data_IF_933398921323
#
_entry.id   IF_933398921323
#
_cell.length_a   1.000
_cell.length_b   1.000
_cell.length_c   1.000
_cell.angle_alpha   90.00
_cell.angle_beta   90.00
_cell.angle_gamma   90.00
#
_symmetry.space_group_name_H-M   'P 1'
#
loop_
_entity.id
_entity.type
_entity.pdbx_description
1 polymer ?
#
# COMPACT_ATOMS: atom_id res chain seq x y z
N UNK A 1 8.43 -0.51 35.93
CA UNK A 1 7.33 0.65 35.17
C UNK A 1 6.63 -0.59 34.26
N UNK A 2 5.36 -0.90 34.78
CA UNK A 2 4.37 -1.92 33.68
C UNK A 2 4.07 -1.40 32.59
N UNK A 3 5.06 -1.87 31.31
CA UNK A 3 5.06 -1.77 29.95
C UNK A 3 3.31 -2.46 29.87
N UNK A 4 2.26 -1.36 29.48
CA UNK A 4 1.20 -2.00 29.05
C UNK A 4 1.45 -2.32 27.39
N UNK A 5 1.06 -3.86 27.66
CA UNK A 5 0.99 -4.83 26.19
C UNK A 5 0.24 -4.01 25.23
N UNK A 6 0.29 -3.66 24.45
CA UNK A 6 -0.44 -2.52 23.27
C UNK A 6 -0.17 -3.81 22.49
N UNK A 7 -1.52 -3.93 21.67
CA UNK A 7 -1.64 -5.12 20.58
C UNK A 7 -2.42 -4.10 19.39
N UNK A 8 -1.55 -4.57 18.04
CA UNK A 8 -2.73 -4.35 16.71
C UNK A 8 -3.14 -5.68 16.45
N UNK A 9 -4.62 -5.30 15.91
CA UNK A 9 -4.98 -6.33 15.16
C UNK A 9 -5.12 -6.42 13.78
N UNK A 10 -4.56 -7.36 13.01
CA UNK A 10 -4.44 -7.47 11.73
C UNK A 10 -4.99 -8.85 10.77
N UNK A 11 -5.64 -8.40 9.39
CA UNK A 11 -6.36 -9.55 8.96
C UNK A 11 -5.38 -9.97 7.79
N UNK A 12 -5.61 -10.57 6.71
CA UNK A 12 -5.23 -10.88 5.48
C UNK A 12 -6.06 -11.15 4.67
N UNK A 13 -7.33 -9.67 4.92
CA UNK A 13 -8.57 -9.55 4.08
C UNK A 13 -9.73 -9.96 5.44
N UNK A 14 -11.13 -9.80 3.99
CA UNK A 14 -12.59 -9.41 5.69
C UNK A 14 -12.60 -10.53 6.08
N UNK A 15 -12.58 -12.40 5.46
CA UNK A 15 -12.72 -13.06 6.29
C UNK A 15 -11.44 -14.10 6.77
N UNK A 16 -10.47 -13.84 6.53
CA UNK A 16 -9.39 -13.97 7.51
C UNK A 16 -9.53 -14.20 8.88
N UNK A 17 -9.06 -14.74 9.26
CA UNK A 17 -8.55 -14.67 10.96
C UNK A 17 -7.49 -13.64 11.55
N UNK A 18 -8.04 -13.10 12.49
CA UNK A 18 -7.27 -11.52 12.92
C UNK A 18 -6.21 -12.62 13.88
N UNK A 19 -5.26 -11.64 13.28
CA UNK A 19 -3.66 -11.76 14.28
C UNK A 19 -3.63 -10.45 15.03
N UNK A 20 -2.90 -10.86 16.40
CA UNK A 20 -2.55 -9.52 16.83
C UNK A 20 -1.05 -9.50 17.54
N UNK A 21 -0.52 -8.47 16.82
CA UNK A 21 1.09 -8.29 16.60
C UNK A 21 1.32 -7.17 17.84
N UNK A 22 2.95 -7.41 18.78
CA UNK A 22 2.69 -6.46 19.43
C UNK A 22 2.96 -4.81 18.82
N UNK A 23 2.75 -3.93 19.82
CA UNK A 23 3.00 -2.63 19.32
C UNK A 23 3.65 -1.91 20.09
N UNK A 24 5.11 -1.31 20.13
CA UNK A 24 6.38 -1.15 20.98
C UNK A 24 6.15 0.86 21.17
N UNK A 25 6.24 1.19 22.22
CA UNK A 25 6.52 2.35 22.65
C UNK A 25 7.77 3.22 22.35
N UNK A 26 8.08 3.75 20.87
CA UNK A 26 8.71 3.66 20.46
C UNK A 26 9.38 5.57 21.61
N UNK A 27 9.99 5.76 22.30
CA UNK A 27 10.80 6.75 23.29
C UNK A 27 10.89 8.04 22.67
N UNK A 28 11.49 7.60 21.24
CA UNK A 28 12.07 9.00 20.62
C UNK A 28 11.31 9.82 20.10
N UNK A 29 10.57 8.91 19.50
CA UNK A 29 8.88 10.16 18.76
C UNK A 29 7.95 9.57 19.32
N UNK A 30 7.70 9.01 20.76
CA UNK A 30 6.72 9.32 21.20
C UNK A 30 5.43 8.54 20.72
N UNK A 31 5.26 7.65 20.35
CA UNK A 31 4.64 6.94 19.64
C UNK A 31 4.31 5.49 20.04
N UNK A 32 3.63 4.68 19.86
CA UNK A 32 3.23 3.42 19.17
C UNK A 32 3.55 3.01 18.26
N UNK A 33 4.51 2.18 18.00
CA UNK A 33 4.66 1.65 16.49
C UNK A 33 4.73 -0.52 16.53
N UNK A 34 4.36 -0.75 15.47
CA UNK A 34 4.64 -2.10 15.50
C UNK A 34 5.68 -2.31 13.82
N UNK A 35 7.10 -3.03 14.45
CA UNK A 35 8.26 -2.98 13.58
C UNK A 35 7.72 -3.81 11.76
N UNK A 36 8.03 -3.83 11.35
CA UNK A 36 7.58 -4.69 9.68
C UNK A 36 8.05 -5.65 9.69
N UNK A 37 9.31 -6.30 10.65
CA UNK A 37 9.48 -7.22 10.81
C UNK A 37 8.81 -8.17 11.33
N UNK A 38 7.87 -8.05 12.19
CA UNK A 38 7.11 -8.76 13.15
C UNK A 38 5.42 -8.88 12.11
N UNK A 39 5.51 -8.46 11.82
CA UNK A 39 4.20 -8.26 10.45
C UNK A 39 4.84 -9.30 9.36
N UNK A 40 5.87 -9.02 8.56
CA UNK A 40 6.74 -10.14 7.50
C UNK A 40 6.14 -11.46 8.54
N UNK A 41 6.66 -11.85 9.45
CA UNK A 41 6.87 -13.21 10.61
C UNK A 41 5.38 -13.90 10.64
N UNK A 42 4.62 -12.89 10.48
CA UNK A 42 3.17 -13.75 11.00
C UNK A 42 2.35 -13.31 9.41
N UNK A 43 2.70 -12.63 8.33
CA UNK A 43 1.86 -12.88 7.43
C UNK A 43 2.46 -13.16 5.64
N UNK A 44 3.99 -13.58 6.28
CA UNK A 44 5.23 -13.37 4.90
C UNK A 44 5.27 -11.94 3.96
N UNK A 45 5.37 -12.21 2.70
CA UNK A 45 5.45 -10.89 2.13
C UNK A 45 4.06 -10.39 2.04
N UNK A 46 4.53 -9.36 2.61
CA UNK A 46 3.33 -8.30 2.81
C UNK A 46 3.91 -7.03 1.68
N UNK A 47 2.86 -6.77 0.59
CA UNK A 47 3.00 -5.32 -0.54
C UNK A 47 2.54 -4.31 0.17
N UNK A 48 1.53 -4.56 0.83
CA UNK A 48 0.59 -3.07 1.98
C UNK A 48 -0.37 -3.34 2.46
N UNK A 49 -0.44 -2.39 3.52
CA UNK A 49 -1.66 -2.77 4.94
C UNK A 49 -2.03 -1.61 4.63
N UNK A 50 -3.73 -1.81 4.89
CA UNK A 50 -4.82 -1.12 4.81
C UNK A 50 -5.55 -0.60 5.92
N UNK A 51 -6.03 0.24 6.46
CA UNK A 51 -7.21 0.79 7.15
C UNK A 51 -8.57 1.04 6.85
N UNK A 52 -9.07 0.28 6.22
CA UNK A 52 -10.37 0.56 5.46
C UNK A 52 -10.05 0.79 3.89
N UNK A 53 -10.28 1.77 3.22
CA UNK A 53 -10.09 2.07 2.19
C UNK A 53 -8.32 3.07 2.03
N UNK A 54 -7.92 2.95 2.78
CA UNK A 54 -6.55 3.77 3.04
C UNK A 54 -5.13 3.29 3.28
N UNK A 55 -4.55 3.19 2.42
CA UNK A 55 -2.84 2.48 2.44
C UNK A 55 -2.16 3.20 3.09
N UNK A 56 -1.54 2.15 4.35
CA UNK A 56 -1.27 2.62 5.42
C UNK A 56 0.65 3.20 4.92
N UNK A 57 0.94 4.13 5.26
CA UNK A 57 2.09 4.88 5.01
C UNK A 57 3.28 4.31 6.49
N UNK A 58 4.38 4.22 6.31
CA UNK A 58 5.81 3.93 7.27
C UNK A 58 5.23 4.88 8.41
N UNK A 59 5.66 4.66 9.70
CA UNK A 59 6.24 5.53 10.89
C UNK A 59 6.93 6.60 10.32
N UNK A 60 6.60 7.76 10.37
CA UNK A 60 7.61 8.79 10.53
C UNK A 60 8.26 9.43 11.82
N UNK A 61 8.96 10.43 12.07
CA UNK A 61 9.23 11.44 12.98
C UNK A 61 9.11 12.52 13.05
N UNK A 62 9.05 13.31 14.32
CA UNK A 62 8.69 14.69 14.30
C UNK A 62 9.13 15.57 13.44
N UNK A 63 10.26 15.08 12.38
CA UNK A 63 11.09 16.15 11.37
C UNK A 63 9.86 14.99 9.95
N UNK A 64 9.25 14.55 10.01
CA UNK A 64 9.32 13.83 8.41
C UNK A 64 10.55 12.53 7.92
N UNK A 65 10.99 12.13 8.59
CA UNK A 65 12.17 11.03 8.19
C UNK A 65 11.19 9.80 8.69
N UNK A 66 11.28 8.96 7.99
CA UNK A 66 11.42 7.36 8.57
C UNK A 66 11.56 6.83 9.30
N UNK A 67 10.91 6.39 10.07
CA UNK A 67 11.66 5.49 11.89
C UNK A 67 12.94 4.19 10.98
N UNK A 68 14.10 3.94 11.24
CA UNK A 68 14.78 2.98 11.38
C UNK A 68 14.67 2.20 12.91
N UNK A 69 14.71 0.76 12.91
CA UNK A 69 13.71 0.05 11.56
C UNK A 69 12.33 0.05 11.24
N UNK A 70 11.92 0.54 10.13
CA UNK A 70 10.81 0.14 9.46
C UNK A 70 9.33 -0.28 10.31
N UNK A 71 8.85 1.09 10.40
CA UNK A 71 7.59 -0.01 11.40
C UNK A 71 6.31 1.01 11.00
N UNK A 72 4.93 0.68 11.14
CA UNK A 72 4.10 1.83 11.36
C UNK A 72 3.74 2.06 12.66
N UNK A 73 2.61 2.91 12.18
CA UNK A 73 2.07 3.35 13.75
C UNK A 73 0.70 2.60 14.23
N UNK A 74 0.64 2.75 15.14
CA UNK A 74 -0.46 1.93 15.92
C UNK A 74 -1.79 2.80 15.63
N UNK A 75 -2.92 1.60 15.61
CA UNK A 75 -3.87 2.52 15.59
C UNK A 75 -5.15 1.57 15.90
N UNK A 76 -5.07 2.32 17.64
CA UNK A 76 -6.10 1.53 18.52
C UNK A 76 -7.31 1.99 17.94
N UNK A 77 -7.82 0.49 18.09
CA UNK A 77 -9.63 0.89 17.99
C UNK A 77 -10.02 0.13 16.07
N UNK A 78 -9.19 -0.08 15.00
CA UNK A 78 -8.90 -0.81 13.61
C UNK A 78 -8.07 -2.07 13.40
N UNK A 79 -9.04 -2.42 12.96
CA UNK A 79 -8.21 -3.65 12.18
C UNK A 79 -7.59 -3.74 11.09
N UNK A 80 -6.48 -3.76 10.77
CA UNK A 80 -5.64 -3.82 9.73
C UNK A 80 -5.77 -4.36 8.06
N UNK A 81 -5.82 -4.46 7.41
CA UNK A 81 -6.10 -5.43 6.66
C UNK A 81 -4.42 -5.75 5.90
N UNK A 82 -4.10 -6.76 5.97
CA UNK A 82 -2.75 -6.79 4.97
C UNK A 82 -2.78 -7.32 3.61
N UNK A 83 -2.49 -6.75 2.62
CA UNK A 83 -2.24 -7.21 1.58
C UNK A 83 -1.15 -7.83 1.07
N UNK A 84 -1.47 -9.44 1.39
CA UNK A 84 -0.25 -9.93 0.73
C UNK A 84 -0.98 -10.61 -0.79
N UNK A 85 0.22 -10.03 -1.85
CA UNK A 85 0.04 -10.42 -3.32
C UNK A 85 0.90 -11.81 -3.45
N UNK A 86 1.09 -12.07 -4.81
CA UNK A 86 2.16 -13.01 -5.13
C UNK A 86 2.91 -11.42 -5.92
N UNK A 87 3.86 -11.67 -5.52
CA UNK A 87 4.77 -11.05 -6.27
C UNK A 87 4.67 -10.61 -7.58
N UNK A 88 4.21 -9.76 -7.98
CA UNK A 88 4.35 -8.47 -8.66
C UNK A 88 5.58 -8.41 -9.62
N UNK A 89 6.02 -9.45 -10.34
CA UNK A 89 7.88 -9.03 -10.64
C UNK A 89 7.68 -7.56 -11.52
N UNK A 90 9.14 -7.46 -10.76
CA UNK A 90 9.61 -6.18 -11.10
C UNK A 90 10.09 -6.15 -12.88
N UNK A 91 9.02 -5.88 -13.41
CA UNK A 91 9.41 -5.93 -15.14
C UNK A 91 8.28 -5.07 -15.81
N UNK A 92 8.87 -3.88 -15.68
CA UNK A 92 8.56 -2.87 -16.92
C UNK A 92 9.06 -1.30 -16.38
N UNK A 93 10.29 -1.16 -17.24
CA UNK A 93 11.26 -0.21 -17.00
C UNK A 93 10.65 0.61 -18.67
N UNK A 94 10.55 2.04 -18.02
CA UNK A 94 10.52 3.23 -19.24
C UNK A 94 8.58 3.31 -19.04
N UNK A 95 8.25 4.35 -19.58
CA UNK A 95 8.81 5.62 -20.22
C UNK A 95 8.17 6.94 -19.81
N UNK A 96 8.47 7.46 -18.81
CA UNK A 96 8.07 8.60 -18.95
C UNK A 96 8.74 10.01 -19.50
N UNK A 97 7.68 10.51 -21.12
CA UNK A 97 7.84 11.29 -22.11
C UNK A 97 7.37 10.98 -23.20
N UNK A 98 6.48 11.89 -22.96
CA UNK A 98 5.96 12.48 -24.50
C UNK A 98 4.77 13.81 -24.44
N UNK A 99 5.26 14.78 -24.46
CA UNK A 99 4.07 15.92 -24.57
C UNK A 99 4.30 16.39 -26.31
N UNK A 100 3.01 16.38 -26.79
CA UNK A 100 2.70 17.16 -27.72
C UNK A 100 3.31 16.69 -29.44
N UNK A 101 2.04 16.02 -29.95
CA UNK A 101 1.11 16.18 -31.99
C UNK A 101 2.31 16.19 -32.85
N UNK A 102 2.32 15.82 -33.10
CA UNK A 102 1.64 16.11 -35.03
C UNK A 102 1.42 14.39 -35.68
N UNK A 103 0.85 15.43 -37.07
CA UNK A 103 0.41 14.30 -37.62
C UNK A 103 1.11 13.92 -39.59
N UNK A 104 1.43 13.00 -39.87
CA UNK A 104 1.71 12.93 -41.44
C UNK A 104 1.69 11.36 -41.48
N UNK A 105 0.95 10.77 -42.31
CA UNK A 105 0.67 9.73 -43.52
C UNK A 105 1.93 8.99 -43.60
N UNK A 106 1.77 7.62 -43.48
CA UNK A 106 1.44 6.58 -44.84
C UNK A 106 2.71 6.13 -45.15
N UNK A 107 2.86 4.66 -46.07
CA UNK A 107 2.60 3.44 -45.15
C UNK A 107 3.62 2.38 -45.18
N UNK A 108 3.42 1.27 -44.41
CA UNK A 108 4.09 -0.11 -45.36
C UNK A 108 4.66 -0.71 -44.28
N UNK A 109 4.14 -2.04 -43.85
CA UNK A 109 5.02 -3.18 -43.15
C UNK A 109 5.38 -3.53 -41.58
N UNK A 110 4.48 -4.52 -41.00
CA UNK A 110 5.12 -4.51 -39.79
C UNK A 110 4.89 -3.96 -38.39
N UNK A 111 4.82 -4.50 -37.34
CA UNK A 111 4.58 -4.69 -36.24
C UNK A 111 3.60 -3.85 -35.47
N UNK A 112 3.10 -4.34 -34.25
CA UNK A 112 3.16 -3.91 -32.99
C UNK A 112 1.44 -3.27 -32.96
N UNK A 113 0.79 -4.20 -32.45
CA UNK A 113 -0.20 -3.17 -30.94
C UNK A 113 -1.05 -2.22 -31.23
N UNK A 114 -2.00 -2.05 -31.60
CA UNK A 114 -2.77 -1.39 -30.25
C UNK A 114 -4.12 -1.59 -30.97
N UNK A 115 -5.30 -2.18 -30.12
CA UNK A 115 -6.74 -2.28 -29.89
C UNK A 115 -7.07 -1.50 -28.61
N UNK A 116 -7.58 -0.46 -28.92
CA UNK A 116 -8.80 0.81 -28.32
C UNK A 116 -9.78 0.32 -28.50
N UNK A 117 -10.44 -0.21 -27.11
CA UNK A 117 -11.69 0.10 -27.09
C UNK A 117 -12.09 0.60 -25.52
N UNK A 118 -13.02 2.31 -25.90
CA UNK A 118 -13.67 2.55 -25.00
C UNK A 118 -14.99 2.66 -25.32
N UNK A 119 -16.12 2.17 -23.98
CA UNK A 119 -17.27 2.53 -23.88
C UNK A 119 -17.92 3.04 -22.22
N UNK A 120 -17.95 4.17 -21.85
CA UNK A 120 -19.08 4.87 -21.50
C UNK A 120 -20.57 4.17 -20.97
N UNK A 121 -21.24 4.87 -20.57
CA UNK A 121 -22.55 4.76 -19.83
C UNK A 121 -22.19 4.39 -18.10
N UNK A 122 -22.71 4.61 -17.05
CA UNK A 122 -24.21 6.05 -16.46
C UNK A 122 -24.00 6.16 -15.41
N UNK A 123 -24.83 7.19 -14.87
CA UNK A 123 -25.72 8.04 -15.34
C UNK A 123 -25.83 9.22 -14.18
N UNK A 124 -26.78 9.97 -14.70
CA UNK A 124 -27.87 11.11 -13.86
C UNK A 124 -27.04 11.73 -12.20
N UNK A 125 -27.55 12.99 -12.13
CA UNK A 125 -28.58 13.38 -11.46
C UNK A 125 -28.73 14.08 -10.17
N UNK A 126 -29.31 14.89 -9.65
CA UNK A 126 -30.09 16.10 -9.80
C UNK A 126 -30.62 17.29 -9.38
N UNK A 127 -30.41 18.53 -9.52
CA UNK A 127 -30.68 19.95 -8.90
C UNK A 127 -29.95 20.27 -7.89
#
# INVERSE_FOLDING_TARGET
>A
MTTEERHQAFSKGPSSRVVWVEAFYHEHTRQYVIYWTDILDNFGPVNNIMKGPSVLTRARDSRGNEIEPRCIKHYHDAVLEVVVGDVFSLGAEGFASASSISRSATPDTDAAWYVILACSMHYFDEQ
#
